data_IF_680713937867
#
_entry.id   IF_680713937867
#
_cell.length_a   1.000
_cell.length_b   1.000
_cell.length_c   1.000
_cell.angle_alpha   90.00
_cell.angle_beta   90.00
_cell.angle_gamma   90.00
#
_symmetry.space_group_name_H-M   'P 1'
#
loop_
_entity.id
_entity.type
_entity.pdbx_description
1 polymer ?
#
# COMPACT_ATOMS: atom_id res chain seq x y z
N UNK A 1 2.40 6.69 2.60
CA UNK A 1 1.05 7.03 2.11
C UNK A 1 1.12 6.31 1.20
N UNK A 2 -0.06 6.07 0.91
CA UNK A 2 -0.84 4.65 -0.09
C UNK A 2 -0.80 5.65 -1.32
N UNK A 3 -0.40 6.21 -1.67
CA UNK A 3 -0.13 7.21 -3.41
C UNK A 3 1.49 7.15 -3.44
N UNK A 4 2.57 7.46 -1.97
CA UNK A 4 3.87 7.50 -2.39
C UNK A 4 4.09 6.13 -2.25
N UNK A 5 3.55 4.80 -1.96
CA UNK A 5 4.05 4.08 -1.74
C UNK A 5 4.21 3.34 -3.73
N UNK A 6 3.17 4.49 -4.17
CA UNK A 6 3.09 3.23 -5.50
C UNK A 6 4.67 3.51 -6.77
N UNK A 7 5.44 4.44 -6.12
CA UNK A 7 7.19 4.92 -6.42
C UNK A 7 7.80 4.09 -5.37
N UNK A 8 7.45 2.44 -5.14
CA UNK A 8 7.82 1.87 -4.63
C UNK A 8 7.43 0.29 -4.96
N UNK A 9 6.73 0.22 -5.87
CA UNK A 9 5.71 -1.42 -5.86
C UNK A 9 6.53 -2.12 -6.30
N UNK A 10 7.81 -1.58 -7.32
CA UNK A 10 8.82 -2.94 -7.99
C UNK A 10 9.97 -3.42 -6.49
N UNK A 11 10.06 -2.42 -5.23
CA UNK A 11 11.06 -2.87 -4.19
C UNK A 11 9.87 -3.86 -3.35
N UNK A 12 8.90 -3.36 -3.49
CA UNK A 12 8.02 -4.39 -2.46
C UNK A 12 7.78 -5.85 -3.05
N UNK A 13 7.69 -5.66 -4.31
CA UNK A 13 7.78 -7.42 -5.07
C UNK A 13 8.87 -7.67 -4.92
N UNK A 14 10.44 -7.39 -5.23
CA UNK A 14 11.57 -8.05 -5.31
C UNK A 14 12.17 -8.05 -3.91
N UNK A 15 12.24 -7.29 -3.35
CA UNK A 15 12.78 -7.27 -2.01
C UNK A 15 12.21 -7.63 -0.79
N UNK A 16 10.14 -7.69 -1.11
CA UNK A 16 9.79 -7.41 0.21
C UNK A 16 9.08 -8.99 -0.19
N UNK A 17 8.00 -9.28 -0.98
CA UNK A 17 7.35 -9.94 -1.45
C UNK A 17 8.09 -11.60 -1.79
N UNK A 18 8.75 -11.40 -2.67
CA UNK A 18 9.46 -12.31 -3.23
C UNK A 18 10.81 -13.22 -2.50
N UNK A 19 11.34 -12.38 -1.63
CA UNK A 19 12.17 -12.62 -0.54
C UNK A 19 11.42 -13.58 0.92
N UNK A 20 10.15 -13.12 0.83
CA UNK A 20 9.25 -13.27 2.09
C UNK A 20 9.82 -13.25 3.61
N UNK A 21 10.70 -11.61 3.06
CA UNK A 21 10.34 -11.22 4.64
C UNK A 21 9.04 -10.40 5.60
N UNK A 22 9.37 -10.57 6.54
CA UNK A 22 8.12 -10.25 7.78
C UNK A 22 8.26 -8.85 7.91
N UNK A 23 8.43 -8.08 6.96
CA UNK A 23 7.60 -6.76 6.85
C UNK A 23 6.35 -6.15 6.80
N UNK A 24 5.96 -5.35 7.71
CA UNK A 24 4.78 -4.39 7.78
C UNK A 24 4.62 -2.94 7.36
N UNK A 25 3.76 -3.09 6.22
CA UNK A 25 3.45 -1.32 5.86
C UNK A 25 2.46 -1.27 6.15
N UNK A 26 2.45 0.26 7.48
CA UNK A 26 1.60 0.40 7.59
C UNK A 26 1.40 1.91 7.30
N UNK A 27 0.09 1.72 6.25
CA UNK A 27 -0.33 2.79 4.79
C UNK A 27 -0.89 3.91 5.66
N UNK A 28 -0.77 5.18 5.75
CA UNK A 28 -1.49 6.26 5.80
C UNK A 28 -2.29 6.85 4.71
N UNK A 29 -3.02 7.86 4.17
CA UNK A 29 -3.71 8.49 3.46
C UNK A 29 -4.25 7.54 2.13
N UNK A 30 -4.48 6.31 2.49
CA UNK A 30 -5.32 5.14 1.46
C UNK A 30 -6.58 6.03 1.15
N UNK A 31 -7.29 5.89 0.45
CA UNK A 31 -8.49 6.06 -0.43
C UNK A 31 -8.49 7.90 -1.14
N UNK A 32 -9.58 8.57 -0.37
CA UNK A 32 -10.09 10.12 -1.10
C UNK A 32 -8.99 10.80 -0.01
N UNK A 33 -8.27 11.36 -0.54
CA UNK A 33 -7.89 12.95 0.56
C UNK A 33 -7.90 14.23 0.34
N UNK A 34 -8.92 14.19 -0.40
CA UNK A 34 -9.20 15.49 -0.46
C UNK A 34 -8.73 16.73 -1.43
N UNK A 35 -8.41 17.68 -0.93
CA UNK A 35 -7.89 18.73 -1.67
C UNK A 35 -6.47 19.28 -2.36
N UNK A 36 -5.51 17.81 -2.35
CA UNK A 36 -4.22 17.72 -2.47
C UNK A 36 -4.63 17.17 -4.01
N UNK A 37 -5.60 16.69 -3.81
CA UNK A 37 -6.04 16.15 -6.10
C UNK A 37 -5.62 15.18 -6.58
N UNK A 38 -5.87 15.03 -7.65
CA UNK A 38 -5.55 13.55 -7.96
C UNK A 38 -4.57 12.71 -8.19
N UNK A 39 -3.42 13.55 -8.02
CA UNK A 39 -2.25 12.88 -7.82
C UNK A 39 -1.84 12.58 -6.44
N UNK A 40 -2.69 12.98 -5.33
CA UNK A 40 -2.24 12.74 -4.20
C UNK A 40 -3.53 11.30 -3.56
N UNK A 41 -4.34 11.23 -4.34
CA UNK A 41 -5.44 9.88 -3.91
C UNK A 41 -4.67 8.69 -4.16
N UNK A 42 -4.68 7.94 -2.53
CA UNK A 42 -4.11 6.62 -2.08
C UNK A 42 -5.31 5.37 -3.03
N UNK A 43 -6.00 5.63 -4.11
CA UNK A 43 -7.31 4.85 -4.06
C UNK A 43 -7.06 3.67 -4.73
N UNK A 44 -5.75 3.53 -4.71
CA UNK A 44 -4.67 2.01 -5.45
C UNK A 44 -4.14 0.77 -4.91
N UNK A 45 -3.94 1.38 -4.16
CA UNK A 45 -3.16 0.08 -2.66
C UNK A 45 -3.46 -1.26 -2.99
N UNK A 46 -5.13 -1.20 -2.64
CA UNK A 46 -5.35 -2.65 -2.84
C UNK A 46 -5.51 -3.22 -4.16
N UNK A 47 -5.34 -2.67 -5.04
CA UNK A 47 -5.26 -3.25 -6.16
C UNK A 47 -3.91 -3.40 -6.89
N UNK A 48 -3.37 -2.57 -6.43
CA UNK A 48 -1.73 -3.21 -7.28
C UNK A 48 -0.71 -3.91 -5.82
N UNK A 49 -1.63 -4.17 -4.62
CA UNK A 49 -0.47 -4.75 -3.85
C UNK A 49 -1.23 -6.12 -3.87
N UNK A 50 -2.34 -6.47 -4.24
CA UNK A 50 -3.12 -7.59 -3.81
C UNK A 50 -3.06 -8.51 -5.14
N UNK A 51 -1.58 -8.39 -6.57
CA UNK A 51 -1.27 -9.13 -7.29
C UNK A 51 0.00 -9.69 -6.84
N UNK A 52 0.57 -9.44 -5.47
CA UNK A 52 1.99 -9.53 -4.66
C UNK A 52 1.77 -11.06 -4.08
N UNK A 53 2.65 -11.62 -4.43
CA UNK A 53 2.43 -13.38 -3.80
C UNK A 53 2.86 -13.04 -2.27
N UNK A 54 1.90 -13.91 -1.25
CA UNK A 54 2.06 -13.97 -0.45
C UNK A 54 1.83 -12.10 0.54
N UNK A 55 1.53 -11.68 0.29
CA UNK A 55 1.20 -10.20 0.97
C UNK A 55 -0.49 -10.74 1.99
N UNK A 56 -0.50 -10.15 2.65
CA UNK A 56 -2.01 -9.85 3.44
C UNK A 56 -2.30 -8.13 3.70
N UNK A 57 -3.22 -8.18 3.08
CA UNK A 57 -3.57 -6.52 3.01
C UNK A 57 -5.21 -6.37 4.09
N UNK A 58 -4.55 -5.63 4.94
CA UNK A 58 -5.84 -5.37 5.94
C UNK A 58 -6.23 -4.12 6.02
N UNK A 59 -7.56 -3.77 5.88
CA UNK A 59 -8.31 -2.40 6.32
C UNK A 59 -8.50 -2.22 7.62
N UNK A 60 -8.18 -1.36 8.55
CA UNK A 60 -8.35 -1.64 10.26
C UNK A 60 -9.92 -0.28 9.81
N UNK A 61 -11.05 -0.94 10.87
CA UNK A 61 -12.02 0.18 10.73
C UNK A 61 -12.03 1.05 12.18
N UNK A 62 -11.41 0.51 13.30
CA UNK A 62 -10.87 1.42 14.33
C UNK A 62 -9.50 1.17 14.98
N UNK A 63 -9.58 2.38 16.20
CA UNK A 63 -8.66 1.77 16.97
C UNK A 63 -8.75 1.09 18.04
N UNK A 64 -7.75 0.60 19.38
CA UNK A 64 -8.31 -0.02 20.13
C UNK A 64 -9.10 0.67 20.88
#
# INVERSE_FOLDING_TARGET
YSTFLQRAFDQVFEEFALQKLPVVFCLDRAGLVGSDGAVHHGFADIAYLRVLPGVVLMAPADAP
#
